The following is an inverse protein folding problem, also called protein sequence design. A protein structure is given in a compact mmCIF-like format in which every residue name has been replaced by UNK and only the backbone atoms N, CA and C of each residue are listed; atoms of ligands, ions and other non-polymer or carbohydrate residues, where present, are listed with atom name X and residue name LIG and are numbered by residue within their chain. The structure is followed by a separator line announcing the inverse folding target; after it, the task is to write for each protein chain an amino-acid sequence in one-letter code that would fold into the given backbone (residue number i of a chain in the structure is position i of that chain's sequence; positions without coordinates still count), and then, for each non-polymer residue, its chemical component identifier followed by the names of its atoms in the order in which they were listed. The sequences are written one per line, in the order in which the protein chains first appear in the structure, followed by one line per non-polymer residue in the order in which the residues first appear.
data_IF_636642940121
#
_entry.id   IF_636642940121
#
_cell.length_a   1.000
_cell.length_b   1.000
_cell.length_c   1.000
_cell.angle_alpha   90.00
_cell.angle_beta   90.00
_cell.angle_gamma   90.00
#
_symmetry.space_group_name_H-M   'P 1'
#
loop_
_entity.id
_entity.type
_entity.pdbx_description
1 polymer ?
#
# COMPACT_ATOMS: atom_id res chain seq x y z
N UNK A 1 -23.86 12.98 -1.33
CA UNK A 1 -22.36 13.23 -1.20
C UNK A 1 -21.78 10.98 -1.00
N UNK A 2 -21.39 10.78 -2.36
CA UNK A 2 -21.07 9.66 -2.03
C UNK A 2 -19.28 9.33 -1.99
N UNK A 3 -18.66 9.46 -0.82
CA UNK A 3 -17.23 9.16 -0.47
C UNK A 3 -17.36 7.70 -1.09
N UNK A 4 -15.95 7.52 -1.75
CA UNK A 4 -15.64 6.49 -2.13
C UNK A 4 -15.83 5.56 -1.29
N UNK A 5 -15.33 3.85 -1.15
CA UNK A 5 -15.83 3.27 0.12
C UNK A 5 -14.21 3.64 0.47
N UNK A 6 -13.98 3.95 1.80
CA UNK A 6 -12.36 3.85 2.41
C UNK A 6 -11.45 2.34 2.38
N UNK A 7 -10.24 2.77 0.96
CA UNK A 7 -9.74 1.44 1.21
C UNK A 7 -9.19 1.02 2.11
N UNK A 8 -9.47 -0.13 2.72
CA UNK A 8 -8.84 -0.91 3.53
C UNK A 8 -7.56 -1.59 2.93
N UNK A 9 -6.40 -1.51 3.77
CA UNK A 9 -5.14 -2.27 3.31
C UNK A 9 -4.33 -2.81 4.84
N UNK A 10 -2.60 -2.71 4.49
CA UNK A 10 -1.84 -3.06 5.38
C UNK A 10 -0.69 -2.68 5.06
N UNK A 11 -0.21 -2.66 6.46
CA UNK A 11 0.98 -2.05 6.46
C UNK A 11 2.25 -3.13 6.92
N UNK A 12 3.18 -2.99 6.04
CA UNK A 12 4.14 -3.88 7.02
C UNK A 12 5.60 -2.96 6.78
N UNK A 13 6.11 -3.26 8.29
CA UNK A 13 7.75 -2.55 8.82
C UNK A 13 8.76 -3.61 7.82
N UNK A 14 9.54 -2.93 7.17
CA UNK A 14 10.51 -3.16 6.27
C UNK A 14 11.72 -2.96 7.38
N UNK A 15 12.79 -3.70 7.44
CA UNK A 15 13.69 -4.03 8.50
C UNK A 15 14.64 -3.22 7.59
N UNK A 16 15.50 -2.46 9.06
CA UNK A 16 16.79 -1.06 8.34
C UNK A 16 17.68 -1.98 7.58
N UNK A 17 18.24 -1.29 6.19
CA UNK A 17 18.65 -1.48 5.20
C UNK A 17 18.10 -2.19 4.26
N UNK A 18 16.87 -2.43 3.92
CA UNK A 18 16.47 -3.02 2.47
C UNK A 18 15.31 -1.63 2.44
N UNK A 19 15.75 -1.38 0.78
CA UNK A 19 15.61 -0.51 0.45
C UNK A 19 14.64 -1.14 -1.10
N UNK A 20 13.47 -0.72 -0.80
CA UNK A 20 12.59 -1.00 -2.16
C UNK A 20 12.50 -0.06 -2.92
N UNK A 21 12.30 -0.28 -4.60
CA UNK A 21 12.83 0.90 -5.09
C UNK A 21 11.39 0.51 -6.28
N UNK A 22 11.00 1.80 -6.91
CA UNK A 22 9.82 1.72 -7.69
C UNK A 22 9.60 0.17 -8.64
N UNK A 23 10.11 -0.57 -9.37
CA UNK A 23 10.33 -1.62 -9.62
C UNK A 23 9.60 -3.07 -9.17
N UNK A 24 10.29 -3.03 -7.78
CA UNK A 24 9.53 -3.38 -6.61
C UNK A 24 8.39 -3.52 -6.14
N UNK A 25 8.02 -2.20 -6.36
CA UNK A 25 6.69 -1.81 -5.95
C UNK A 25 5.72 -2.78 -6.93
N UNK A 26 6.10 -2.56 -8.42
CA UNK A 26 5.46 -3.14 -9.74
C UNK A 26 4.58 -4.99 -9.33
N UNK A 27 6.39 -5.80 -8.90
CA UNK A 27 6.42 -6.83 -8.56
C UNK A 27 5.31 -7.37 -7.42
N UNK A 28 5.59 -6.42 -5.84
CA UNK A 28 4.60 -6.93 -5.46
C UNK A 28 2.89 -6.22 -5.84
N UNK A 29 2.37 -5.47 -6.58
CA UNK A 29 1.32 -5.17 -7.24
C UNK A 29 1.02 -6.15 -7.93
N UNK A 30 1.71 -6.77 -8.87
CA UNK A 30 1.26 -7.77 -9.56
C UNK A 30 0.95 -9.16 -8.87
N UNK A 31 2.25 -9.06 -8.15
CA UNK A 31 2.19 -10.27 -7.06
C UNK A 31 0.51 -10.18 -6.33
N UNK A 32 0.12 -9.30 -5.81
CA UNK A 32 -0.83 -9.29 -4.99
C UNK A 32 -2.32 -8.92 -5.67
N UNK A 33 -1.92 -8.74 -6.99
CA UNK A 33 -3.12 -8.56 -7.90
C UNK A 33 -3.89 -7.04 -7.76
N UNK A 34 -3.08 -6.17 -7.28
CA UNK A 34 -3.47 -4.87 -7.14
C UNK A 34 -2.71 -3.64 -8.05
N UNK A 35 -3.81 -2.66 -7.75
CA UNK A 35 -2.58 -1.51 -9.01
C UNK A 35 -1.25 -1.20 -8.10
N UNK A 36 -0.04 -0.64 -8.89
CA UNK A 36 0.98 -0.06 -8.57
C UNK A 36 0.65 1.34 -7.07
N UNK A 37 -0.30 1.83 -7.58
CA UNK A 37 -0.99 3.04 -7.28
C UNK A 37 -0.86 3.02 -5.89
N UNK A 38 -1.41 1.51 -5.65
CA UNK A 38 -1.90 0.91 -3.81
C UNK A 38 -0.56 0.63 -3.44
N UNK A 39 0.28 0.62 -4.08
CA UNK A 39 1.25 0.27 -2.95
C UNK A 39 2.56 1.44 -3.19
N UNK A 40 3.14 1.47 -1.79
CA UNK A 40 3.96 2.31 -1.91
C UNK A 40 4.90 2.12 -0.18
N UNK A 41 5.96 2.54 -0.07
CA UNK A 41 7.27 2.46 0.95
C UNK A 41 6.75 3.78 1.20
N UNK A 42 7.22 4.13 3.00
CA UNK A 42 7.37 5.54 3.26
C UNK A 42 8.21 5.15 4.89
N UNK A 43 9.48 5.87 4.52
CA UNK A 43 10.02 5.62 6.42
C UNK A 43 10.13 3.95 6.66
N UNK A 44 10.21 3.26 5.63
CA UNK A 44 10.35 1.78 6.15
C UNK A 44 9.42 1.01 6.11
N UNK A 45 8.23 1.77 5.82
CA UNK A 45 7.03 0.97 6.01
C UNK A 45 6.27 0.97 5.11
N UNK A 46 6.03 -0.36 4.83
CA UNK A 46 5.30 -0.48 3.06
C UNK A 46 3.84 -0.56 3.49
N UNK A 47 2.93 -0.04 2.73
CA UNK A 47 1.73 -0.30 3.17
C UNK A 47 1.19 -0.40 1.78
N UNK A 48 0.03 -1.65 1.36
CA UNK A 48 -1.11 -1.99 0.29
C UNK A 48 -1.89 -2.05 0.80
N UNK A 49 -3.23 -0.86 -0.17
CA UNK A 49 -4.33 -0.84 -0.10
C UNK A 49 -4.76 -2.33 -0.64
N UNK A 50 -5.68 -3.30 -0.41
CA UNK A 50 -6.30 -4.09 -0.55
C UNK A 50 -7.47 -3.59 -1.46
N UNK A 51 -7.33 -3.92 -2.79
CA UNK A 51 -8.33 -3.30 -3.74
C UNK A 51 -8.62 -4.52 -4.26
N UNK A 52 -8.53 -5.77 -3.92
CA UNK A 52 -8.55 -7.31 -4.77
C UNK A 52 -9.49 -8.05 -3.82
N UNK A 53 -9.66 -9.07 -4.15
CA UNK A 53 -9.97 -10.81 -3.32
C UNK A 53 -9.05 -10.78 -3.24
N UNK A 54 -8.26 -11.47 -3.91
CA UNK A 54 -6.96 -12.16 -3.90
C UNK A 54 -6.29 -12.12 -2.89
N UNK A 55 -5.75 -10.44 -2.79
CA UNK A 55 -4.62 -9.76 -1.72
C UNK A 55 -5.77 -9.92 -0.75
N UNK A 56 -7.07 -9.94 -0.63
CA UNK A 56 -7.79 -10.29 0.87
C UNK A 56 -7.66 -12.07 1.67
N UNK A 57 -7.66 -12.81 0.64
CA UNK A 57 -7.48 -14.37 1.02
C UNK A 57 -5.87 -14.55 1.42
N UNK A 58 -4.89 -13.68 0.43
CA UNK A 58 -3.70 -13.80 1.34
C UNK A 58 -3.67 -13.15 2.76
N UNK A 59 -4.28 -11.99 2.58
CA UNK A 59 -3.84 -11.64 4.34
C UNK A 59 -5.07 -12.38 5.76
N UNK A 60 -6.11 -12.96 4.94
CA UNK A 60 -7.07 -13.94 5.62
C UNK A 60 -5.71 -14.98 5.99
N UNK A 61 -5.42 -15.66 5.44
CA UNK A 61 -4.09 -16.76 5.40
C UNK A 61 -3.17 -16.45 6.17
N UNK A 62 -2.96 -15.05 6.43
CA UNK A 62 -1.66 -14.63 7.12
C UNK A 62 -0.28 -15.01 6.60
N UNK A 63 -0.25 -14.88 5.11
CA UNK A 63 0.50 -15.43 4.08
C UNK A 63 1.29 -14.02 3.12
N UNK A 64 0.70 -12.69 3.88
CA UNK A 64 0.87 -11.67 2.96
C UNK A 64 2.58 -11.38 3.01
N UNK A 65 3.33 -10.95 4.26
CA UNK A 65 4.84 -11.32 4.61
C UNK A 65 5.45 -12.33 3.50
N UNK A 66 5.17 -13.31 3.21
CA UNK A 66 5.57 -14.42 2.34
C UNK A 66 5.77 -14.08 1.22
N UNK A 67 4.37 -13.26 0.30
CA UNK A 67 3.89 -13.36 -1.07
C UNK A 67 5.23 -11.87 -1.14
N UNK A 68 4.98 -10.90 -0.46
CA UNK A 68 6.40 -9.62 -0.52
C UNK A 68 7.41 -10.20 -0.45
N UNK A 69 7.41 -10.96 0.68
CA UNK A 69 9.24 -11.34 0.05
C UNK A 69 9.47 -11.85 -0.85
N UNK A 70 8.86 -12.95 -1.46
CA UNK A 70 8.78 -13.47 -2.34
C UNK A 70 9.22 -12.28 -3.84
N UNK A 71 8.27 -11.56 -3.63
CA UNK A 71 7.99 -10.94 -5.21
C UNK A 71 9.16 -9.91 -5.12
N UNK A 72 9.97 -9.50 -4.27
CA UNK A 72 11.24 -8.30 -3.88
C UNK A 72 12.56 -9.07 -3.53
N UNK A 73 12.25 -10.84 -3.55
CA UNK A 73 13.72 -11.38 -3.31
C UNK A 73 14.24 -11.00 -1.44
N UNK A 74 13.45 -10.52 -0.86
CA UNK A 74 13.37 -10.56 0.25
C UNK A 74 13.59 -11.72 1.61
N UNK A 75 14.32 -12.00 3.14
CA UNK A 75 13.34 -12.69 3.89
C UNK A 75 12.14 -12.55 4.33
N UNK A 76 10.95 -13.19 4.59
CA UNK A 76 9.62 -12.76 5.36
C UNK A 76 10.08 -12.47 6.65
N UNK A 77 11.41 -12.66 7.47
CA UNK A 77 11.88 -12.18 8.48
C UNK A 77 12.09 -10.90 8.92
N UNK A 78 12.20 -10.52 6.98
CA UNK A 78 12.99 -8.83 7.48
C UNK A 78 11.54 -8.08 7.09
N UNK A 79 10.81 -8.68 7.11
CA UNK A 79 9.33 -8.09 7.17
C UNK A 79 8.44 -7.95 8.80
N UNK A 80 7.87 -7.16 9.38
CA UNK A 80 7.27 -7.11 10.72
C UNK A 80 6.54 -6.53 10.80
N UNK A 81 5.35 -6.27 11.98
CA UNK A 81 4.59 -5.23 12.09
C UNK A 81 3.61 -5.10 11.50
N UNK A 82 3.09 -6.42 10.81
CA UNK A 82 1.86 -6.76 9.85
C UNK A 82 -0.14 -5.78 11.10
N UNK A 83 -0.10 -4.95 10.48
CA UNK A 83 -0.76 -3.94 10.49
C UNK A 83 -2.41 -3.74 9.63
N UNK A 84 -3.24 -4.05 10.17
CA UNK A 84 -4.72 -3.71 9.10
C UNK A 84 -4.78 -2.24 9.06
N UNK A 85 -4.72 -1.34 8.12
CA UNK A 85 -4.97 -0.28 8.02
C UNK A 85 -6.24 0.29 7.34
N UNK A 86 -6.81 1.46 7.75
CA UNK A 86 -7.82 2.30 6.52
C UNK A 86 -7.39 3.29 6.26
N UNK A 87 -7.45 3.49 4.53
CA UNK A 87 -6.88 4.80 4.20
C UNK A 87 -7.92 5.78 5.19
N UNK A 88 -7.17 6.72 5.65
CA UNK A 88 -7.82 7.94 6.07
C UNK A 88 -7.89 9.13 4.58
N UNK A 89 -9.03 9.35 4.83
CA UNK A 89 -10.20 9.87 2.87
C UNK A 89 -8.81 11.40 3.28
N UNK A 90 -7.84 11.51 2.68
CA UNK A 90 -7.19 12.74 2.58
C UNK A 90 -8.06 13.67 2.14
N UNK A 91 -8.79 14.34 2.86
CA UNK A 91 -9.57 15.83 2.69
C UNK A 91 -8.50 16.38 2.13
N UNK A 92 -8.41 16.29 0.68
CA UNK A 92 -8.18 17.46 -0.31
C UNK A 92 -9.00 18.44 0.02
N UNK A 93 -8.41 19.29 0.77
CA UNK A 93 -9.51 21.01 0.78
C UNK A 93 -8.90 21.56 -0.48
N UNK A 94 -9.66 21.21 -1.57
CA UNK A 94 -9.29 21.95 -2.42
C UNK A 94 -9.75 22.94 -2.28
N UNK A 95 -8.93 23.96 -2.03
CA UNK A 95 -9.11 25.65 -2.35
C UNK A 95 -9.31 26.22 -3.67
N UNK A 96 -10.55 25.85 -3.65
CA UNK A 96 -11.21 26.52 -4.86
C UNK A 96 -10.73 28.01 -4.88
N UNK A 97 -10.21 28.89 -3.74
CA UNK A 97 -9.74 30.07 -3.66
C UNK A 97 -8.88 30.04 -4.67
N UNK A 98 -7.83 29.29 -5.32
CA UNK A 98 -6.71 29.81 -6.11
C UNK A 98 -7.29 29.56 -7.72
N UNK A 99 -8.54 29.52 -8.09
CA UNK A 99 -8.97 29.35 -9.36
C UNK A 99 -9.68 30.31 -10.01
N UNK A 100 -9.65 31.47 -8.93
CA UNK A 100 -10.45 33.07 -9.29
C UNK A 100 -9.32 34.39 -9.51
N UNK A 101 -8.46 34.11 -10.34
CA UNK A 101 -8.13 35.33 -10.64
C UNK A 101 -7.65 35.40 -12.18
N UNK A 102 -8.43 36.06 -12.78
CA UNK A 102 -8.24 36.87 -13.93
C UNK A 102 -9.71 36.08 -14.90
N UNK A 103 -10.86 37.02 -14.79
CA UNK A 103 -10.69 38.33 -15.60
C UNK A 103 -12.48 38.82 -15.57
#
# INVERSE_FOLDING_TARGET
MYGLPLRKGFTLKVKQGIHLNRPDMHEIAEELGVTENDVFIKDGVLTVYNTSATCQEIIDDNALAIFIAMAVDISPDDLSDLKAVEEEPMKMDFDLADFEDDD
#
